data_IF_271599848090
#
_entry.id   IF_271599848090
#
_cell.length_a   1.000
_cell.length_b   1.000
_cell.length_c   1.000
_cell.angle_alpha   90.00
_cell.angle_beta   90.00
_cell.angle_gamma   90.00
#
_symmetry.space_group_name_H-M   'P 1'
#
loop_
_entity.id
_entity.type
_entity.pdbx_description
1 polymer ?
#
# COMPACT_ATOMS: atom_id res chain seq x y z
N UNK A 1 9.68 38.65 -14.05
CA UNK A 1 9.20 37.52 -13.72
C UNK A 1 9.02 36.33 -14.80
N UNK A 2 9.88 35.16 -14.72
CA UNK A 2 9.55 34.26 -15.80
C UNK A 2 8.09 33.32 -15.92
N UNK A 3 7.27 33.79 -16.94
CA UNK A 3 6.61 32.76 -17.15
C UNK A 3 6.98 30.98 -17.57
N UNK A 4 6.72 30.58 -16.29
CA UNK A 4 7.12 28.60 -16.45
C UNK A 4 5.98 28.33 -17.73
N UNK A 5 6.63 28.07 -18.70
CA UNK A 5 5.14 27.42 -19.89
C UNK A 5 5.42 26.30 -19.37
N UNK A 6 4.27 25.38 -18.86
CA UNK A 6 3.85 24.26 -18.65
C UNK A 6 4.25 23.58 -19.99
N UNK A 7 4.94 22.57 -20.61
CA UNK A 7 4.67 22.06 -22.06
C UNK A 7 3.71 21.20 -21.99
N UNK A 8 2.43 21.12 -22.53
CA UNK A 8 1.44 20.35 -22.92
C UNK A 8 1.95 19.18 -23.44
N UNK A 9 1.87 18.01 -22.63
CA UNK A 9 2.45 16.77 -23.48
C UNK A 9 1.20 16.30 -24.69
N UNK A 10 1.76 15.90 -25.91
CA UNK A 10 1.19 15.44 -27.00
C UNK A 10 0.09 14.56 -26.37
N UNK A 11 -1.78 14.70 -26.67
CA UNK A 11 -2.23 13.93 -26.64
C UNK A 11 -2.41 12.46 -27.19
N UNK A 12 -0.93 11.80 -28.00
CA UNK A 12 -0.38 10.85 -28.40
C UNK A 12 0.44 10.25 -27.33
N UNK A 13 0.69 10.94 -26.39
CA UNK A 13 1.48 10.70 -25.04
C UNK A 13 0.62 10.34 -23.50
N UNK A 14 -0.48 10.00 -24.15
CA UNK A 14 -1.71 9.67 -22.86
C UNK A 14 -1.72 8.04 -22.92
N UNK A 15 -1.79 7.67 -21.37
CA UNK A 15 -1.75 6.16 -21.53
C UNK A 15 -2.85 5.42 -21.88
N UNK A 16 -2.80 4.33 -22.26
CA UNK A 16 -3.86 3.14 -22.70
C UNK A 16 -4.67 3.43 -21.48
N UNK A 17 -6.13 3.74 -21.66
CA UNK A 17 -7.25 3.62 -20.64
C UNK A 17 -6.66 2.05 -20.01
N UNK A 18 -6.69 0.78 -20.45
CA UNK A 18 -6.07 -0.28 -19.72
C UNK A 18 -5.27 -0.53 -18.32
N UNK A 19 -3.87 0.63 -19.37
CA UNK A 19 -2.93 0.44 -18.47
C UNK A 19 -2.80 1.36 -16.97
N UNK A 20 -3.98 2.57 -17.77
CA UNK A 20 -4.19 3.32 -16.24
C UNK A 20 -4.99 2.37 -15.11
N UNK A 21 -5.97 1.85 -15.83
CA UNK A 21 -6.36 0.75 -14.36
C UNK A 21 -5.80 -0.29 -14.20
N UNK A 22 -4.58 -0.83 -15.11
CA UNK A 22 -4.18 -1.57 -14.45
C UNK A 22 -2.93 -1.17 -13.11
N UNK A 23 -2.76 0.21 -13.19
CA UNK A 23 -1.59 0.66 -12.13
C UNK A 23 -2.83 1.35 -11.12
N UNK A 24 -4.01 1.94 -11.22
CA UNK A 24 -4.75 1.89 -10.32
C UNK A 24 -5.37 1.20 -9.21
N UNK A 25 -5.20 -0.27 -10.27
CA UNK A 25 -5.43 -1.22 -9.03
C UNK A 25 -4.29 -2.42 -8.47
N UNK A 26 -3.65 -1.48 -9.12
CA UNK A 26 -1.78 -2.26 -8.35
C UNK A 26 -1.68 -2.59 -6.95
N UNK A 27 -1.81 -3.87 -6.60
CA UNK A 27 -0.99 -4.07 -5.16
C UNK A 27 0.26 -3.68 -4.69
N UNK A 28 0.43 -2.42 -3.80
CA UNK A 28 1.72 -2.09 -3.06
C UNK A 28 1.89 -2.74 -1.96
N UNK A 29 2.63 -3.79 -1.79
CA UNK A 29 3.08 -4.13 -0.14
C UNK A 29 4.56 -3.98 -0.08
N UNK A 30 4.66 -3.26 1.16
CA UNK A 30 5.77 -2.58 2.01
C UNK A 30 6.53 -4.14 2.61
N UNK A 31 7.40 -4.32 2.61
CA UNK A 31 8.58 -5.19 2.93
C UNK A 31 9.74 -4.48 3.60
N UNK A 32 9.55 -4.80 5.13
CA UNK A 32 10.89 -4.45 5.64
C UNK A 32 11.61 -5.49 5.88
N UNK A 33 12.58 -5.90 5.68
CA UNK A 33 14.36 -6.71 5.46
C UNK A 33 14.70 -6.49 6.95
N UNK A 34 14.53 -7.34 7.86
CA UNK A 34 15.17 -7.45 9.77
C UNK A 34 16.79 -6.77 9.10
N UNK A 35 17.28 -6.59 8.08
CA UNK A 35 18.77 -6.14 7.04
C UNK A 35 18.30 -4.91 6.20
N UNK A 36 18.30 -3.72 7.15
CA UNK A 36 17.74 -2.47 6.53
C UNK A 36 17.45 -1.91 5.55
N UNK A 37 17.03 -2.81 4.21
CA UNK A 37 16.40 -2.34 3.02
C UNK A 37 15.00 -2.88 2.79
N UNK A 38 14.03 -1.44 2.82
CA UNK A 38 12.57 -1.36 2.14
C UNK A 38 12.80 -2.01 0.86
N UNK A 39 11.88 -3.04 0.49
CA UNK A 39 11.64 -3.23 -0.38
C UNK A 39 10.37 -2.99 -0.68
N UNK A 40 9.77 -2.98 -1.84
CA UNK A 40 8.09 -2.77 -2.73
C UNK A 40 8.08 -3.54 -3.50
N UNK A 41 7.24 -4.46 -3.25
CA UNK A 41 6.71 -5.62 -3.99
C UNK A 41 5.16 -5.12 -4.69
N UNK A 42 5.45 -4.93 -5.94
CA UNK A 42 4.64 -4.92 -7.11
C UNK A 42 3.37 -5.87 -7.57
N UNK A 43 2.42 -5.87 -7.99
CA UNK A 43 1.26 -6.92 -8.64
C UNK A 43 0.20 -5.98 -9.19
N UNK A 44 -0.06 -6.37 -10.47
CA UNK A 44 -1.41 -6.06 -11.05
C UNK A 44 -2.68 -6.46 -10.42
N UNK A 45 -3.48 -5.85 -10.54
CA UNK A 45 -4.84 -6.12 -9.74
C UNK A 45 -4.84 -7.29 -11.23
N UNK A 46 -5.30 -8.71 -10.72
CA UNK A 46 -6.41 -9.77 -10.81
C UNK A 46 -5.33 -11.21 -10.81
N UNK A 47 -3.39 -10.77 -11.02
CA UNK A 47 -2.97 -11.68 -11.40
C UNK A 47 -1.57 -11.57 -10.51
N UNK A 48 -1.95 -12.60 -9.49
CA UNK A 48 -1.70 -12.96 -8.27
C UNK A 48 0.06 -13.83 -8.32
N UNK A 49 0.35 -14.26 -9.57
CA UNK A 49 1.44 -14.71 -10.24
C UNK A 49 2.67 -14.39 -10.68
N UNK A 50 2.17 -12.87 -11.25
CA UNK A 50 3.10 -12.06 -11.73
C UNK A 50 3.75 -10.89 -10.71
N UNK A 51 3.91 -11.12 -9.18
CA UNK A 51 4.21 -9.73 -8.10
C UNK A 51 5.87 -10.11 -8.69
N UNK A 52 6.46 -8.66 -8.00
CA UNK A 52 7.66 -8.63 -9.09
C UNK A 52 8.58 -7.08 -7.33
N UNK A 53 9.77 -7.29 -6.94
CA UNK A 53 10.06 -6.12 -6.42
C UNK A 53 10.44 -5.09 -7.71
N UNK A 54 10.09 -3.41 -6.90
CA UNK A 54 10.37 -2.50 -7.75
C UNK A 54 11.56 -2.04 -7.65
N UNK A 55 12.26 -2.48 -9.03
CA UNK A 55 13.12 -1.43 -9.30
C UNK A 55 12.87 -0.97 -10.73
N UNK A 56 13.64 0.52 -10.96
CA UNK A 56 13.09 0.81 -12.15
C UNK A 56 12.72 0.46 -13.21
N UNK A 57 14.17 -0.02 -13.52
CA UNK A 57 14.44 -0.55 -14.74
C UNK A 57 13.15 -2.27 -14.76
N UNK A 58 13.77 -2.77 -13.93
CA UNK A 58 12.48 -4.14 -13.97
C UNK A 58 10.78 -3.48 -14.01
N UNK A 59 10.79 -2.91 -13.32
CA UNK A 59 9.33 -2.00 -13.42
C UNK A 59 8.74 -1.79 -15.41
N UNK A 60 10.06 -0.94 -15.58
CA UNK A 60 9.65 -0.28 -16.94
C UNK A 60 9.73 -1.78 -17.61
N UNK A 61 10.46 -2.77 -17.78
CA UNK A 61 10.71 -4.01 -18.79
C UNK A 61 8.91 -4.62 -18.69
N UNK A 62 8.55 -4.80 -17.06
CA UNK A 62 7.32 -5.68 -16.78
C UNK A 62 6.29 -4.80 -17.56
N UNK A 63 5.73 -3.40 -17.82
CA UNK A 63 5.51 -2.45 -17.76
C UNK A 63 5.00 -3.16 -19.65
N UNK A 64 6.16 -3.05 -20.29
CA UNK A 64 6.53 -2.98 -21.77
C UNK A 64 6.52 -4.50 -22.25
N UNK A 65 6.77 -5.57 -21.44
CA UNK A 65 6.46 -6.62 -21.66
C UNK A 65 4.50 -7.23 -21.63
N UNK A 66 3.69 -6.65 -20.79
CA UNK A 66 2.35 -6.48 -20.58
C UNK A 66 1.69 -5.73 -21.71
N UNK A 67 1.79 -4.70 -22.01
CA UNK A 67 1.64 -3.84 -23.16
C UNK A 67 2.78 -3.54 -24.08
N UNK A 68 2.76 -4.15 -25.00
CA UNK A 68 3.31 -4.16 -26.49
C UNK A 68 2.87 -3.11 -27.26
N UNK A 69 3.64 -2.32 -27.71
CA UNK A 69 3.32 -0.93 -28.11
C UNK A 69 3.23 0.59 -27.89
N UNK A 70 3.65 0.21 -26.69
CA UNK A 70 3.96 1.63 -25.69
C UNK A 70 4.82 2.30 -26.57
N UNK A 71 4.82 3.46 -26.53
CA UNK A 71 6.09 4.31 -26.50
C UNK A 71 7.00 4.76 -25.56
N UNK A 72 8.16 5.50 -26.28
CA UNK A 72 9.12 5.26 -24.79
C UNK A 72 8.53 6.41 -23.88
N UNK A 73 7.98 7.62 -24.42
CA UNK A 73 7.04 8.44 -23.56
C UNK A 73 5.95 8.18 -22.47
N UNK A 74 4.99 7.01 -23.22
CA UNK A 74 4.09 6.42 -22.24
C UNK A 74 4.66 5.64 -21.06
N UNK A 75 5.58 4.51 -21.55
CA UNK A 75 6.24 4.03 -20.49
C UNK A 75 6.62 4.77 -19.09
N UNK A 76 7.76 6.15 -19.89
CA UNK A 76 8.16 6.82 -18.60
C UNK A 76 7.30 7.58 -18.09
N UNK A 77 5.65 7.94 -18.96
CA UNK A 77 4.78 8.12 -17.79
C UNK A 77 3.90 7.25 -17.29
N UNK A 78 3.80 5.74 -17.18
CA UNK A 78 3.28 4.99 -16.85
C UNK A 78 3.95 4.77 -15.32
N UNK A 79 5.65 4.26 -15.64
CA UNK A 79 6.74 4.55 -14.56
C UNK A 79 6.86 5.37 -13.83
N UNK A 80 6.28 6.72 -14.00
CA UNK A 80 6.13 7.93 -13.03
C UNK A 80 5.13 7.91 -12.02
N UNK A 81 3.67 7.22 -12.94
CA UNK A 81 2.30 6.74 -12.22
C UNK A 81 2.48 5.88 -10.90
N UNK A 82 3.31 4.76 -11.45
CA UNK A 82 3.80 3.83 -10.48
C UNK A 82 4.23 4.35 -9.34
N UNK A 83 5.45 4.95 -9.32
CA UNK A 83 5.93 6.23 -8.82
C UNK A 83 5.61 6.60 -7.59
N UNK A 84 4.14 7.89 -8.40
CA UNK A 84 3.08 8.04 -7.74
C UNK A 84 2.44 7.29 -6.74
N UNK A 85 1.89 6.59 -6.86
CA UNK A 85 1.13 5.07 -6.12
C UNK A 85 1.95 4.94 -4.93
N UNK A 86 3.51 4.13 -5.23
CA UNK A 86 3.71 3.96 -4.29
C UNK A 86 4.38 5.13 -3.17
N UNK A 87 4.62 6.20 -3.04
CA UNK A 87 4.61 7.20 -2.41
C UNK A 87 3.11 7.45 -1.67
N UNK A 88 2.25 7.23 -2.45
CA UNK A 88 0.85 7.67 -1.92
C UNK A 88 0.95 6.75 -0.97
N UNK A 89 0.79 4.91 -1.03
CA UNK A 89 0.45 4.38 -0.36
C UNK A 89 1.95 4.27 1.03
N UNK A 90 2.93 4.68 0.56
CA UNK A 90 3.73 4.84 1.74
C UNK A 90 3.02 6.17 3.20
N UNK A 91 2.36 7.07 2.16
CA UNK A 91 1.71 8.05 3.06
C UNK A 91 0.91 7.79 4.01
N UNK A 92 0.24 7.21 3.24
CA UNK A 92 -0.98 5.94 3.88
C UNK A 92 -0.96 5.05 5.04
N UNK A 93 0.55 4.27 4.78
CA UNK A 93 0.82 3.56 5.95
C UNK A 93 1.37 4.14 6.87
N UNK A 94 1.83 5.33 6.92
CA UNK A 94 1.94 5.85 8.09
C UNK A 94 1.69 5.83 9.29
N UNK A 95 1.61 5.56 10.53
CA UNK A 95 0.10 5.12 11.69
C UNK A 95 0.07 5.60 12.09
N UNK A 96 -1.45 6.42 11.72
CA UNK A 96 -2.63 7.27 12.65
C UNK A 96 -2.40 6.21 13.86
N UNK A 97 -1.85 6.87 14.74
CA UNK A 97 -1.32 6.48 16.51
C UNK A 97 -2.46 5.61 16.84
N UNK A 98 -1.91 4.19 16.73
CA UNK A 98 -2.70 3.10 16.98
C UNK A 98 -2.57 3.32 19.00
N UNK A 99 -3.31 4.28 19.85
CA UNK A 99 -3.84 3.70 20.98
C UNK A 99 -4.63 2.06 20.85
N UNK A 100 -3.63 1.23 20.85
CA UNK A 100 -4.17 -0.03 20.54
C UNK A 100 -5.07 -0.41 22.01
N UNK A 101 -6.53 -0.55 22.00
CA UNK A 101 -6.98 -0.49 23.14
C UNK A 101 -6.43 -2.59 23.58
N UNK A 102 -5.71 -2.78 22.73
CA UNK A 102 -5.24 -4.27 23.31
C UNK A 102 -4.25 -4.02 24.23
N UNK A 103 -3.55 -3.03 24.30
CA UNK A 103 -2.57 -2.53 25.32
C UNK A 103 -3.16 -2.30 26.56
N UNK A 104 -4.03 -1.68 26.44
CA UNK A 104 -4.53 -1.00 27.39
C UNK A 104 -5.61 -2.12 28.42
N UNK A 105 -6.03 -3.43 27.83
CA UNK A 105 -6.96 -4.40 28.40
C UNK A 105 -6.16 -4.68 29.44
N UNK A 106 -7.09 -4.79 30.87
CA UNK A 106 -7.07 -5.45 31.75
C UNK A 106 -7.87 -6.61 32.45
N UNK A 107 -7.68 -7.08 32.95
CA UNK A 107 -8.54 -8.38 33.17
C UNK A 107 -9.51 -7.74 34.36
N UNK A 108 -10.70 -8.52 34.21
CA UNK A 108 -11.46 -7.80 35.15
C UNK A 108 -10.66 -8.74 36.46
N UNK A 109 -10.55 -8.52 37.73
CA UNK A 109 -10.07 -9.10 39.25
C UNK A 109 -11.68 -9.55 39.57
N UNK A 110 -12.25 -10.51 39.32
CA UNK A 110 -13.04 -11.02 40.04
C UNK A 110 -12.60 -12.07 40.74
N UNK A 111 -12.49 -11.36 42.40
CA UNK A 111 -12.59 -11.94 42.92
C UNK A 111 -12.49 -11.11 44.62
N UNK A 112 -13.70 -10.49 44.79
CA UNK A 112 -14.36 -9.64 45.69
C UNK A 112 -14.81 -10.90 46.29
N UNK A 113 -14.10 -11.50 47.41
CA UNK A 113 -14.71 -12.67 48.07
C UNK A 113 -16.01 -11.41 49.30
N UNK A 114 -16.69 -11.30 49.06
CA UNK A 114 -17.75 -10.80 49.84
C UNK A 114 -18.08 -11.17 51.45
N UNK A 115 -17.22 -10.81 52.06
CA UNK A 115 -17.73 -11.07 53.64
C UNK A 115 -19.01 -11.55 54.22
N UNK A 116 -19.37 -12.22 55.06
CA UNK A 116 -20.68 -13.17 55.45
C UNK A 116 -21.93 -12.28 54.94
N UNK A 117 -23.02 -13.23 54.58
CA UNK A 117 -24.74 -13.19 55.41
C UNK A 117 -24.49 -14.75 55.71
N UNK A 118 -24.83 -14.51 57.34
CA UNK A 118 -25.39 -15.39 58.27
C UNK A 118 -26.72 -15.64 57.37
N UNK A 119 -27.31 -17.02 58.26
CA UNK A 119 -28.33 -17.58 58.27
C UNK A 119 -29.29 -18.65 57.78
N UNK A 120 -29.87 -19.63 58.30
CA UNK A 120 -30.27 -20.40 58.39
C UNK A 120 -29.97 -22.01 58.34
N UNK A 121 -30.48 -22.36 59.62
CA UNK A 121 -30.38 -23.51 60.12
C UNK A 121 -31.63 -24.08 59.72
N UNK A 122 -31.55 -25.57 58.85
CA UNK A 122 -32.67 -25.88 58.40
C UNK A 122 -32.20 -27.71 59.20
N UNK A 123 -33.37 -27.85 60.12
CA UNK A 123 -33.15 -29.52 60.84
C UNK A 123 -33.06 -30.62 59.84
#
# INVERSE_FOLDING_TARGET
MAKRQFKQGNPSDDLPASLEAAIDGMSVVHRTSSEEDERVLLAFAGEFTASWYHEPEVTRDRIAKAWPGLTDAQLTRACRAVNGLIRARCREAAPARRHSTWASWRPIRGTEIFPNYMGGDYE
#
